data_IF_636631989109
#
_entry.id   IF_636631989109
#
_cell.length_a   1.000
_cell.length_b   1.000
_cell.length_c   1.000
_cell.angle_alpha   90.00
_cell.angle_beta   90.00
_cell.angle_gamma   90.00
#
_symmetry.space_group_name_H-M   'P 1'
#
loop_
_entity.id
_entity.type
_entity.pdbx_description
1 polymer ?
#
# COMPACT_ATOMS: atom_id res chain seq x y z
N UNK A 1 48.14 -35.10 -63.13
CA UNK A 1 47.23 -35.50 -63.60
C UNK A 1 45.83 -35.98 -62.87
N UNK A 2 45.33 -34.93 -61.87
CA UNK A 2 43.82 -35.40 -61.15
C UNK A 2 43.05 -34.28 -61.14
N UNK A 3 42.15 -34.93 -62.45
CA UNK A 3 40.50 -34.28 -61.83
C UNK A 3 39.96 -34.19 -61.24
N UNK A 4 39.54 -32.95 -60.60
CA UNK A 4 38.29 -32.61 -59.64
C UNK A 4 36.74 -33.07 -60.12
N UNK A 5 36.00 -33.21 -59.67
CA UNK A 5 34.76 -33.82 -60.01
C UNK A 5 34.09 -32.38 -60.37
N UNK A 6 33.56 -32.83 -61.86
CA UNK A 6 33.18 -32.29 -62.84
C UNK A 6 31.73 -31.87 -61.85
N UNK A 7 31.57 -30.68 -61.19
CA UNK A 7 30.01 -30.57 -61.08
C UNK A 7 29.13 -29.77 -62.58
N UNK A 8 29.01 -30.99 -62.70
CA UNK A 8 27.51 -30.82 -63.78
C UNK A 8 26.66 -30.27 -63.18
N UNK A 9 26.19 -29.10 -63.13
CA UNK A 9 24.82 -28.22 -62.49
C UNK A 9 23.79 -29.06 -64.16
N UNK A 10 22.80 -30.33 -63.74
CA UNK A 10 22.14 -29.94 -65.12
C UNK A 10 21.79 -28.73 -65.94
N UNK A 11 21.79 -28.97 -67.24
CA UNK A 11 21.46 -28.00 -68.10
C UNK A 11 19.99 -27.70 -68.35
N UNK A 12 19.29 -26.86 -67.52
CA UNK A 12 18.05 -26.53 -67.59
C UNK A 12 17.36 -26.09 -68.61
N UNK A 13 17.34 -26.86 -69.40
CA UNK A 13 16.38 -26.02 -70.83
C UNK A 13 15.54 -24.62 -70.79
N UNK A 14 15.51 -23.52 -70.90
CA UNK A 14 15.03 -22.50 -70.57
C UNK A 14 15.18 -21.55 -68.92
N UNK A 15 16.89 -21.97 -68.83
CA UNK A 15 17.71 -21.29 -68.12
C UNK A 15 17.74 -19.66 -68.58
N UNK A 16 18.47 -19.63 -70.21
CA UNK A 16 18.05 -18.13 -70.53
C UNK A 16 16.92 -17.01 -70.50
N UNK A 17 15.35 -17.96 -70.89
CA UNK A 17 14.51 -17.71 -70.79
C UNK A 17 14.03 -17.10 -69.33
N UNK A 18 14.24 -17.65 -68.25
CA UNK A 18 14.42 -17.27 -66.79
C UNK A 18 14.96 -16.04 -66.36
N UNK A 19 16.63 -16.24 -66.76
CA UNK A 19 17.43 -14.80 -66.51
C UNK A 19 16.96 -13.48 -67.24
N UNK A 20 16.13 -13.82 -68.58
CA UNK A 20 15.71 -12.58 -69.09
C UNK A 20 14.48 -12.34 -68.56
N UNK A 21 13.58 -13.21 -68.50
CA UNK A 21 12.53 -13.17 -67.17
C UNK A 21 12.65 -12.02 -66.10
N UNK A 22 13.66 -13.03 -65.25
CA UNK A 22 14.15 -11.82 -64.22
C UNK A 22 14.62 -10.45 -64.25
N UNK A 23 16.13 -10.70 -65.57
CA UNK A 23 16.99 -8.67 -65.78
C UNK A 23 15.80 -7.92 -66.18
N UNK A 24 14.76 -8.58 -67.05
CA UNK A 24 13.77 -7.87 -67.93
C UNK A 24 12.60 -7.31 -67.02
N UNK A 25 12.42 -8.13 -65.55
CA UNK A 25 11.71 -7.48 -64.40
C UNK A 25 11.74 -6.19 -64.04
N UNK A 26 11.07 -5.10 -64.56
CA UNK A 26 11.27 -3.84 -64.18
C UNK A 26 10.73 -3.64 -62.43
N UNK A 27 10.14 -4.77 -61.74
CA UNK A 27 10.32 -3.90 -60.40
C UNK A 27 11.22 -4.67 -59.68
N UNK A 28 12.34 -5.18 -59.97
CA UNK A 28 13.62 -5.65 -59.85
C UNK A 28 14.73 -4.48 -60.40
N UNK A 29 15.41 -4.25 -59.56
CA UNK A 29 16.47 -3.27 -59.60
C UNK A 29 17.66 -4.16 -59.61
N UNK A 30 18.14 -4.09 -60.53
CA UNK A 30 19.28 -4.79 -60.88
C UNK A 30 20.87 -3.81 -60.71
N UNK A 31 20.42 -2.39 -60.70
CA UNK A 31 21.57 -1.43 -60.23
C UNK A 31 21.66 -0.67 -58.99
N UNK A 32 22.37 -0.39 -58.41
CA UNK A 32 22.40 0.52 -57.17
C UNK A 32 21.90 1.73 -57.35
N UNK A 33 20.77 2.29 -57.13
CA UNK A 33 20.17 3.66 -57.08
C UNK A 33 20.40 4.36 -55.72
N UNK A 34 21.79 5.18 -55.84
CA UNK A 34 21.96 6.18 -55.14
C UNK A 34 21.30 7.32 -54.46
N UNK A 35 20.15 7.54 -53.49
CA UNK A 35 19.76 8.60 -53.44
C UNK A 35 20.01 9.85 -53.67
N UNK A 36 20.10 10.74 -54.70
CA UNK A 36 20.83 11.80 -54.67
C UNK A 36 20.55 12.95 -53.44
N UNK A 37 21.53 13.62 -53.11
CA UNK A 37 21.89 14.26 -52.14
C UNK A 37 20.71 15.61 -52.28
N UNK A 38 20.37 15.86 -50.87
CA UNK A 38 19.36 16.96 -50.89
C UNK A 38 19.74 18.14 -51.51
N UNK A 39 18.87 18.71 -52.40
CA UNK A 39 19.17 19.98 -52.96
C UNK A 39 19.47 21.21 -52.31
N UNK A 40 20.60 21.72 -52.09
CA UNK A 40 21.15 22.90 -50.97
C UNK A 40 19.28 23.66 -51.03
N UNK A 41 19.13 24.30 -50.25
CA UNK A 41 17.70 24.66 -49.76
C UNK A 41 17.89 26.13 -50.41
N UNK A 42 16.95 27.19 -51.42
CA UNK A 42 16.94 27.90 -52.22
C UNK A 42 17.64 29.24 -51.41
N UNK A 43 18.44 30.24 -52.15
CA UNK A 43 19.23 31.09 -51.65
C UNK A 43 18.41 32.55 -50.89
N UNK A 44 16.91 32.34 -50.36
CA UNK A 44 16.28 33.14 -50.35
C UNK A 44 16.41 32.43 -48.33
N UNK A 45 16.26 31.87 -48.46
CA UNK A 45 15.79 30.40 -47.54
C UNK A 45 17.30 30.88 -46.11
N UNK A 46 18.33 31.37 -46.89
CA UNK A 46 19.85 31.46 -46.26
C UNK A 46 19.95 32.84 -45.97
N UNK A 47 19.13 33.39 -46.36
CA UNK A 47 19.20 35.07 -46.14
C UNK A 47 17.83 35.46 -44.91
N UNK A 48 17.00 35.19 -45.17
CA UNK A 48 16.32 34.95 -43.65
C UNK A 48 16.53 34.37 -42.70
N UNK A 49 17.33 32.90 -42.48
CA UNK A 49 17.24 32.42 -41.32
C UNK A 49 18.64 33.52 -40.94
N UNK A 50 19.59 33.64 -42.17
CA UNK A 50 21.40 34.74 -41.41
C UNK A 50 20.57 36.12 -41.15
N UNK A 51 19.64 36.91 -41.58
CA UNK A 51 18.95 38.26 -41.01
C UNK A 51 17.97 37.48 -39.54
N UNK A 52 17.42 36.36 -39.70
CA UNK A 52 16.61 36.08 -38.19
C UNK A 52 17.62 35.85 -37.02
N UNK A 53 19.15 34.98 -37.40
CA UNK A 53 19.88 35.24 -36.72
C UNK A 53 20.53 36.57 -36.03
N UNK A 54 20.63 37.39 -37.01
CA UNK A 54 21.30 38.82 -36.94
C UNK A 54 20.50 39.56 -35.48
N UNK A 55 18.66 39.43 -35.78
CA UNK A 55 17.89 40.12 -35.15
C UNK A 55 17.81 39.33 -33.91
N UNK A 56 17.90 38.03 -33.42
CA UNK A 56 17.78 37.47 -32.37
C UNK A 56 18.91 37.25 -31.67
N UNK A 57 20.23 37.32 -32.16
CA UNK A 57 21.46 37.49 -31.70
C UNK A 57 21.41 37.95 -30.20
N UNK A 58 21.29 39.70 -30.11
CA UNK A 58 21.09 39.98 -29.14
C UNK A 58 20.20 39.62 -27.83
N UNK A 59 18.92 39.58 -28.16
CA UNK A 59 17.95 38.64 -27.70
C UNK A 59 18.55 37.29 -27.17
N UNK A 60 19.21 36.53 -27.68
CA UNK A 60 19.37 35.22 -27.61
C UNK A 60 21.18 35.42 -26.45
N UNK A 61 22.32 36.31 -26.70
CA UNK A 61 22.58 36.37 -25.77
C UNK A 61 22.69 36.80 -24.31
N UNK A 62 21.74 38.37 -24.14
CA UNK A 62 21.70 38.04 -22.79
C UNK A 62 19.97 37.11 -22.24
N UNK A 63 19.81 35.87 -22.71
CA UNK A 63 19.07 34.92 -22.48
C UNK A 63 20.09 33.76 -22.07
N UNK A 64 21.28 33.58 -22.61
CA UNK A 64 22.33 32.95 -22.47
C UNK A 64 23.44 33.44 -21.05
N UNK A 65 23.14 34.58 -21.07
CA UNK A 65 23.72 35.40 -20.25
C UNK A 65 23.14 34.85 -18.55
N UNK A 66 21.42 35.23 -18.75
CA UNK A 66 20.59 34.95 -17.49
C UNK A 66 20.36 33.47 -17.61
N UNK A 67 20.81 32.21 -18.50
CA UNK A 67 20.34 31.15 -18.09
C UNK A 67 20.74 30.53 -17.15
N UNK A 68 22.39 30.83 -16.30
CA UNK A 68 22.80 30.33 -15.21
C UNK A 68 21.68 29.96 -13.88
N UNK A 69 21.78 31.76 -14.16
CA UNK A 69 20.38 32.05 -12.70
C UNK A 69 18.93 31.68 -13.02
N UNK A 70 18.18 32.12 -13.97
CA UNK A 70 17.21 31.64 -14.67
C UNK A 70 16.39 29.85 -14.52
N UNK A 71 18.02 29.45 -14.45
CA UNK A 71 17.62 28.21 -14.47
C UNK A 71 17.72 27.88 -13.48
N UNK A 72 18.48 27.65 -12.32
CA UNK A 72 18.67 27.48 -10.65
C UNK A 72 17.28 28.07 -10.04
N UNK A 73 16.41 29.51 -10.41
CA UNK A 73 15.65 29.90 -10.16
C UNK A 73 14.20 28.54 -10.70
N UNK A 74 14.23 28.48 -11.80
CA UNK A 74 13.23 27.61 -12.07
C UNK A 74 13.25 26.34 -11.50
N UNK A 75 14.46 25.36 -10.79
CA UNK A 75 14.68 24.60 -10.61
C UNK A 75 14.44 24.43 -9.02
N UNK A 76 14.93 25.63 -8.10
CA UNK A 76 14.13 25.76 -7.13
C UNK A 76 12.83 26.26 -6.83
N UNK A 77 12.36 27.06 -8.09
CA UNK A 77 10.59 26.84 -8.24
C UNK A 77 10.08 25.49 -8.08
N UNK A 78 10.31 24.65 -9.44
CA UNK A 78 10.12 23.37 -8.76
C UNK A 78 10.22 22.06 -8.00
N UNK A 79 11.45 22.21 -7.08
CA UNK A 79 11.49 21.69 -5.94
C UNK A 79 10.76 22.46 -4.82
N UNK A 80 9.69 23.29 -4.83
CA UNK A 80 9.70 24.25 -3.89
C UNK A 80 7.86 23.81 -4.28
N UNK A 81 7.50 23.89 -5.64
CA UNK A 81 6.33 23.03 -6.03
C UNK A 81 6.15 21.43 -5.68
N UNK A 82 6.92 20.97 -6.38
CA UNK A 82 7.07 19.46 -5.31
C UNK A 82 6.88 19.36 -3.83
N UNK A 83 7.19 20.21 -3.24
CA UNK A 83 7.47 19.97 -2.01
C UNK A 83 5.83 20.44 -1.28
N UNK A 84 5.34 20.98 -2.01
CA UNK A 84 4.03 21.97 -1.35
C UNK A 84 3.30 21.24 -2.08
N UNK A 85 3.11 20.26 -3.06
CA UNK A 85 2.48 18.98 -3.93
C UNK A 85 2.34 18.18 -2.89
N UNK A 86 3.31 17.54 -2.35
CA UNK A 86 3.72 16.52 -1.57
C UNK A 86 3.27 16.88 0.33
N UNK A 87 3.46 18.02 0.23
CA UNK A 87 2.85 18.44 2.01
C UNK A 87 1.45 18.61 1.52
N UNK A 88 0.88 18.88 0.57
CA UNK A 88 -0.45 19.08 0.22
C UNK A 88 -0.99 17.40 0.56
N UNK A 89 -0.85 16.93 -0.31
CA UNK A 89 -0.75 15.18 -0.55
C UNK A 89 -0.59 14.38 0.77
N UNK A 90 0.09 14.38 1.41
CA UNK A 90 0.94 13.96 2.86
C UNK A 90 0.47 15.02 4.08
N UNK A 91 -0.16 15.85 4.28
CA UNK A 91 -0.60 16.80 5.27
C UNK A 91 -1.66 15.42 6.41
N UNK A 92 -2.82 15.61 5.25
CA UNK A 92 -3.62 14.88 5.77
C UNK A 92 -3.66 13.57 6.72
N UNK A 93 -2.67 12.76 5.53
CA UNK A 93 -2.24 11.59 6.28
C UNK A 93 -1.16 12.00 7.43
N UNK A 94 -0.15 13.00 7.50
CA UNK A 94 0.07 13.10 8.92
C UNK A 94 -0.58 13.61 9.90
N UNK A 95 -1.62 14.32 9.65
CA UNK A 95 -2.34 14.89 10.44
C UNK A 95 -3.51 13.69 11.48
N UNK A 96 -3.79 12.78 10.34
CA UNK A 96 -4.72 11.39 10.27
C UNK A 96 -3.58 10.56 11.65
N UNK A 97 -2.48 10.17 11.29
CA UNK A 97 -1.49 9.66 11.77
C UNK A 97 -0.97 10.14 13.17
N UNK A 98 -1.11 11.24 13.58
CA UNK A 98 -0.33 12.61 14.65
C UNK A 98 -1.67 11.99 15.56
N UNK A 99 -3.17 12.45 14.70
CA UNK A 99 -4.23 12.10 15.59
C UNK A 99 -4.53 10.98 15.91
N UNK A 100 -4.54 9.58 15.53
CA UNK A 100 -4.42 8.54 15.89
C UNK A 100 -3.13 7.64 16.87
N UNK A 101 -2.19 8.52 16.98
CA UNK A 101 -0.96 8.53 17.87
C UNK A 101 -1.44 9.12 18.95
N UNK A 102 -2.07 10.94 19.32
CA UNK A 102 -2.40 11.38 20.04
C UNK A 102 -3.70 10.69 21.11
N UNK A 103 -4.78 10.02 19.84
CA UNK A 103 -5.66 9.19 20.35
C UNK A 103 -5.47 7.90 20.34
N UNK A 104 -4.01 7.82 21.26
CA UNK A 104 -3.72 6.66 22.14
C UNK A 104 -4.23 7.34 23.24
N UNK A 105 -5.59 7.41 23.46
CA UNK A 105 -6.17 7.68 24.88
C UNK A 105 -5.60 6.97 25.58
N UNK A 106 -5.48 6.34 27.27
CA UNK A 106 -5.09 5.89 27.90
C UNK A 106 -5.89 4.45 27.90
N UNK A 107 -5.10 3.63 27.35
CA UNK A 107 -5.60 2.22 27.40
C UNK A 107 -6.63 1.99 28.51
N UNK A 108 -8.01 2.01 28.63
CA UNK A 108 -8.94 1.99 29.34
C UNK A 108 -8.61 0.45 30.14
N UNK A 109 -8.25 0.70 31.31
CA UNK A 109 -8.20 -0.14 32.43
C UNK A 109 -9.12 0.09 33.55
N UNK A 110 -9.58 -1.02 34.13
CA UNK A 110 -10.13 -0.88 35.32
C UNK A 110 -9.47 -0.83 36.23
N UNK A 111 -10.48 0.14 37.43
CA UNK A 111 -9.20 0.06 39.14
C UNK A 111 -8.65 -1.09 39.34
N UNK A 112 -7.91 -1.02 39.81
CA UNK A 112 -7.31 -2.23 40.14
C UNK A 112 -7.55 -2.86 41.63
N UNK A 113 -8.32 -1.57 42.69
CA UNK A 113 -9.25 -2.01 43.35
C UNK A 113 -10.36 -2.71 43.29
N UNK A 114 -11.08 -2.33 42.50
CA UNK A 114 -12.20 -2.86 41.43
C UNK A 114 -11.87 -4.13 41.18
N UNK A 115 -10.79 -4.30 40.16
CA UNK A 115 -10.71 -5.49 39.46
C UNK A 115 -9.75 -6.77 40.72
N UNK A 116 -9.52 -6.62 41.67
CA UNK A 116 -9.19 -7.63 42.56
C UNK A 116 -10.17 -7.88 43.10
N UNK A 117 -11.01 -7.09 43.78
CA UNK A 117 -12.71 -7.34 44.13
C UNK A 117 -13.21 -8.25 43.70
N UNK A 118 -13.38 -7.40 41.79
CA UNK A 118 -14.11 -8.79 41.39
C UNK A 118 -13.55 -10.09 41.23
N UNK A 119 -11.88 -10.43 40.83
CA UNK A 119 -11.57 -11.61 40.80
C UNK A 119 -11.93 -12.46 42.40
N UNK A 120 -12.01 -11.82 43.33
CA UNK A 120 -12.28 -12.41 44.70
C UNK A 120 -13.06 -12.99 44.63
N UNK A 121 -14.62 -12.27 43.94
CA UNK A 121 -16.05 -12.71 44.14
C UNK A 121 -15.94 -13.74 43.09
N UNK A 122 -15.43 -13.60 41.75
CA UNK A 122 -15.33 -14.71 40.70
C UNK A 122 -14.74 -15.95 41.31
N UNK A 123 -13.30 -15.75 42.25
CA UNK A 123 -12.72 -16.99 43.24
C UNK A 123 -13.71 -17.77 43.73
N UNK A 124 -14.79 -17.10 44.45
CA UNK A 124 -15.73 -17.78 45.62
C UNK A 124 -16.40 -18.43 44.71
N UNK A 125 -16.94 -17.81 43.61
CA UNK A 125 -18.11 -18.69 42.71
C UNK A 125 -17.34 -20.20 42.05
N UNK A 126 -16.10 -19.96 41.58
CA UNK A 126 -15.35 -21.04 41.44
C UNK A 126 -15.14 -21.97 42.21
N UNK A 127 -14.83 -21.42 43.47
CA UNK A 127 -14.30 -22.82 44.51
C UNK A 127 -15.28 -23.39 44.82
N UNK A 128 -16.91 -22.90 44.69
CA UNK A 128 -18.01 -23.80 44.70
C UNK A 128 -18.34 -24.69 43.64
N UNK A 129 -17.65 -24.81 42.29
CA UNK A 129 -17.79 -25.65 40.71
C UNK A 129 -18.34 -24.54 40.21
N UNK A 130 -18.81 -23.44 40.33
CA UNK A 130 -19.73 -22.65 40.09
C UNK A 130 -18.94 -21.65 38.89
N UNK A 131 -17.98 -22.53 37.50
CA UNK A 131 -17.30 -22.07 36.79
C UNK A 131 -17.87 -21.02 35.67
N UNK A 132 -19.54 -21.65 35.12
CA UNK A 132 -19.98 -20.30 34.51
C UNK A 132 -20.46 -19.01 34.78
N UNK A 133 -20.73 -19.54 36.06
CA UNK A 133 -21.26 -17.74 37.00
C UNK A 133 -20.05 -17.23 36.73
N UNK A 134 -18.94 -17.95 37.38
CA UNK A 134 -17.50 -17.09 37.78
C UNK A 134 -17.35 -16.40 36.39
N UNK A 135 -17.49 -17.20 34.95
CA UNK A 135 -16.82 -16.32 33.89
C UNK A 135 -17.75 -15.67 33.32
N UNK A 136 -18.90 -15.90 33.53
CA UNK A 136 -20.33 -15.08 33.35
C UNK A 136 -20.21 -13.48 34.14
N UNK A 137 -20.04 -13.47 35.41
CA UNK A 137 -19.61 -12.76 36.10
C UNK A 137 -18.63 -11.55 35.91
N UNK A 138 -17.55 -12.33 35.64
CA UNK A 138 -15.97 -11.52 35.14
C UNK A 138 -16.77 -10.20 33.64
N UNK A 139 -17.38 -11.30 32.70
CA UNK A 139 -17.89 -10.72 31.13
C UNK A 139 -18.83 -9.53 31.38
N UNK A 140 -19.57 -9.61 32.66
CA UNK A 140 -20.90 -8.96 32.55
C UNK A 140 -20.66 -7.36 33.12
N UNK A 141 -19.75 -7.71 34.19
CA UNK A 141 -19.20 -6.51 34.91
C UNK A 141 -18.08 -5.53 34.12
N UNK A 142 -17.54 -6.32 33.28
CA UNK A 142 -16.27 -5.81 32.23
C UNK A 142 -16.92 -4.92 31.49
N UNK A 143 -18.24 -5.57 31.14
CA UNK A 143 -19.35 -4.42 29.88
C UNK A 143 -19.71 -3.43 30.83
N UNK A 144 -20.04 -3.91 32.07
CA UNK A 144 -21.10 -2.34 32.71
C UNK A 144 -20.23 -1.59 32.74
N UNK A 145 -18.52 -2.00 33.08
CA UNK A 145 -17.30 -0.86 33.03
C UNK A 145 -17.42 0.24 32.04
N UNK A 146 -17.15 -0.97 30.77
CA UNK A 146 -17.21 -0.29 29.42
C UNK A 146 -18.70 0.44 29.21
N UNK A 147 -19.62 0.59 29.39
CA UNK A 147 -20.94 1.22 29.21
C UNK A 147 -20.80 2.36 30.32
N UNK A 148 -20.39 2.16 31.30
CA UNK A 148 -20.58 3.39 32.45
C UNK A 148 -18.89 3.93 31.70
N UNK A 149 -18.33 4.20 31.09
CA UNK A 149 -17.00 5.04 30.99
C UNK A 149 -17.22 5.24 29.26
N UNK A 150 -17.70 4.47 28.66
CA UNK A 150 -17.44 4.67 26.89
C UNK A 150 -18.86 4.38 26.49
N UNK A 151 -20.10 4.99 26.90
CA UNK A 151 -20.91 4.21 26.45
C UNK A 151 -21.68 4.54 24.80
N UNK A 152 -20.94 5.39 24.25
CA UNK A 152 -20.86 5.28 22.76
C UNK A 152 -20.23 4.23 21.73
N UNK A 153 -19.26 3.74 22.44
CA UNK A 153 -18.97 2.24 21.75
C UNK A 153 -20.13 0.91 22.20
N UNK A 154 -21.17 0.90 22.45
CA UNK A 154 -22.21 0.00 23.39
C UNK A 154 -23.06 0.64 22.32
N UNK A 155 -23.81 -0.49 21.46
CA UNK A 155 -25.37 -0.25 20.87
C UNK A 155 -26.23 -1.05 21.44
N UNK A 156 -27.56 -1.33 21.28
CA UNK A 156 -28.17 -1.92 22.31
C UNK A 156 -28.35 -3.68 21.46
N UNK A 157 -27.56 -3.62 20.40
CA UNK A 157 -27.54 -4.75 19.31
C UNK A 157 -25.67 -4.98 19.77
N UNK A 158 -24.89 -4.49 20.30
CA UNK A 158 -23.08 -5.18 20.67
C UNK A 158 -23.47 -6.35 21.06
N UNK A 159 -22.70 -7.51 20.97
CA UNK A 159 -22.55 -8.15 20.94
C UNK A 159 -21.13 -8.50 22.08
N UNK A 160 -20.67 -9.43 22.86
CA UNK A 160 -19.78 -9.80 23.93
C UNK A 160 -18.31 -9.72 22.67
N UNK A 161 -18.40 -10.51 21.45
CA UNK A 161 -17.24 -10.81 20.48
C UNK A 161 -16.89 -9.58 19.75
N UNK A 162 -18.29 -8.71 19.35
CA UNK A 162 -17.71 -7.33 18.91
C UNK A 162 -17.39 -6.41 19.49
N UNK A 163 -17.56 -6.37 20.70
CA UNK A 163 -16.73 -5.85 21.93
C UNK A 163 -15.52 -5.94 22.24
N UNK A 164 -14.77 -7.15 22.04
CA UNK A 164 -13.37 -7.67 22.20
C UNK A 164 -12.63 -7.27 20.75
N UNK A 165 -13.59 -6.70 19.46
CA UNK A 165 -12.99 -6.41 18.12
C UNK A 165 -12.71 -5.01 18.26
N UNK A 166 -13.26 -4.20 19.14
CA UNK A 166 -12.98 -2.45 19.17
C UNK A 166 -11.85 -1.72 18.91
N UNK A 167 -11.33 -1.66 17.83
CA UNK A 167 -9.93 -1.06 17.86
C UNK A 167 -10.05 0.24 18.87
N UNK A 168 -10.91 0.92 19.72
CA UNK A 168 -10.97 1.93 20.31
C UNK A 168 -10.14 1.14 21.90
N UNK A 169 -10.37 -0.23 22.00
CA UNK A 169 -9.64 -1.00 23.48
C UNK A 169 -8.47 -1.49 23.03
N UNK A 170 -8.06 -1.28 24.34
CA UNK A 170 -6.09 -1.48 24.21
C UNK A 170 -5.65 -3.64 23.29
N UNK A 171 -5.20 -3.83 22.32
CA UNK A 171 -4.69 -5.13 22.48
C UNK A 171 -4.80 -6.17 23.49
N UNK A 172 -4.53 -6.11 24.91
CA UNK A 172 -5.01 -6.43 26.03
C UNK A 172 -6.08 -6.36 26.35
N UNK A 173 -6.90 -6.03 26.55
CA UNK A 173 -8.51 -5.56 26.86
C UNK A 173 -8.99 -6.28 25.35
N UNK A 174 -9.10 -6.02 24.32
CA UNK A 174 -9.00 -6.87 23.22
C UNK A 174 -9.14 -8.87 23.39
N UNK A 175 -8.05 -8.73 23.78
CA UNK A 175 -7.59 -10.46 23.98
C UNK A 175 -8.41 -10.83 25.31
N UNK A 176 -8.33 -10.70 26.36
CA UNK A 176 -8.99 -10.67 27.48
C UNK A 176 -10.50 -11.11 27.45
N UNK A 177 -11.35 -9.44 26.60
CA UNK A 177 -12.82 -10.17 26.27
C UNK A 177 -12.67 -11.21 25.13
N UNK A 178 -12.06 -11.41 24.06
CA UNK A 178 -12.14 -12.41 23.26
C UNK A 178 -12.02 -13.93 24.25
N UNK A 179 -11.46 -13.88 25.01
CA UNK A 179 -10.89 -15.92 25.62
C UNK A 179 -12.08 -15.41 26.93
N UNK A 180 -12.35 -14.52 27.38
CA UNK A 180 -13.52 -14.88 28.25
C UNK A 180 -15.10 -14.73 27.52
N UNK A 181 -15.14 -14.22 26.65
CA UNK A 181 -16.78 -14.43 25.79
C UNK A 181 -16.60 -15.38 25.12
N UNK A 182 -15.87 -15.92 24.51
CA UNK A 182 -15.24 -17.15 23.88
C UNK A 182 -15.76 -17.93 24.91
N UNK A 183 -15.27 -18.30 25.96
CA UNK A 183 -15.98 -19.41 26.57
C UNK A 183 -17.38 -18.94 27.74
N UNK A 184 -17.75 -18.11 27.56
CA UNK A 184 -18.98 -17.96 28.34
C UNK A 184 -20.49 -18.07 27.38
N UNK A 185 -20.28 -17.95 25.95
CA UNK A 185 -20.92 -18.29 24.50
C UNK A 185 -20.74 -19.83 24.16
N UNK A 186 -19.49 -20.73 24.27
CA UNK A 186 -19.67 -21.63 24.00
C UNK A 186 -20.08 -22.46 25.31
N UNK A 187 -20.42 -22.56 26.73
CA UNK A 187 -20.90 -22.75 27.57
C UNK A 187 -22.51 -22.43 27.44
N UNK A 188 -22.93 -21.40 27.19
CA UNK A 188 -24.17 -20.83 26.77
C UNK A 188 -24.99 -21.71 25.88
N UNK A 189 -24.43 -21.66 24.41
CA UNK A 189 -24.88 -21.83 23.15
C UNK A 189 -24.57 -23.72 23.34
N UNK A 190 -23.43 -24.08 23.55
CA UNK A 190 -23.31 -25.61 23.73
C UNK A 190 -23.72 -26.83 24.79
N UNK A 191 -24.43 -25.76 25.49
CA UNK A 191 -24.90 -26.13 27.17
C UNK A 191 -23.97 -27.29 28.07
N UNK A 192 -22.92 -27.02 27.56
CA UNK A 192 -21.91 -27.77 28.37
C UNK A 192 -20.65 -26.85 29.33
N UNK A 193 -21.41 -27.24 31.04
CA UNK A 193 -20.51 -26.50 31.81
C UNK A 193 -18.95 -26.42 31.65
N UNK A 194 -18.63 -24.93 31.82
CA UNK A 194 -16.99 -24.92 31.56
C UNK A 194 -16.19 -25.40 32.99
N UNK A 195 -15.36 -26.26 32.35
CA UNK A 195 -14.60 -26.46 33.42
C UNK A 195 -13.25 -26.12 34.03
N UNK A 196 -12.62 -26.54 34.86
CA UNK A 196 -11.38 -25.55 35.97
C UNK A 196 -10.45 -24.95 34.94
N UNK A 197 -10.19 -25.91 33.55
CA UNK A 197 -9.11 -25.06 32.84
C UNK A 197 -9.35 -23.44 31.79
N UNK A 198 -10.79 -23.95 31.39
CA UNK A 198 -11.56 -23.01 30.56
C UNK A 198 -11.84 -21.73 31.86
N UNK A 199 -11.99 -22.15 33.04
CA UNK A 199 -12.46 -20.99 33.90
C UNK A 199 -10.81 -20.16 34.46
N UNK A 200 -9.48 -20.70 34.81
CA UNK A 200 -8.49 -20.52 34.76
C UNK A 200 -7.78 -19.62 33.77
N UNK A 201 -8.19 -19.74 32.86
CA UNK A 201 -8.15 -19.26 31.37
C UNK A 201 -8.63 -18.01 31.65
N UNK A 202 -10.01 -17.74 31.76
CA UNK A 202 -10.64 -16.63 31.61
C UNK A 202 -10.12 -15.83 33.13
N UNK A 203 -10.08 -16.53 34.23
CA UNK A 203 -9.23 -15.55 35.10
C UNK A 203 -8.42 -14.88 35.12
N UNK A 204 -7.29 -15.58 34.24
CA UNK A 204 -5.60 -15.24 33.88
C UNK A 204 -5.87 -14.00 32.69
N UNK A 205 -6.71 -14.18 31.84
CA UNK A 205 -7.01 -13.47 30.73
C UNK A 205 -7.65 -12.02 31.24
N UNK A 206 -8.48 -12.32 32.29
CA UNK A 206 -8.95 -10.81 33.17
C UNK A 206 -7.90 -10.33 33.96
N UNK A 207 -7.56 -10.87 34.54
CA UNK A 207 -6.28 -10.61 35.38
C UNK A 207 -4.96 -9.51 35.11
N UNK A 208 -4.63 -10.29 33.84
CA UNK A 208 -3.70 -9.75 32.56
C UNK A 208 -3.70 -8.62 32.17
N UNK A 209 -4.81 -8.54 31.89
CA UNK A 209 -5.76 -7.37 31.48
C UNK A 209 -5.98 -6.07 32.72
N UNK A 210 -6.17 -6.50 33.89
CA UNK A 210 -6.79 -5.47 34.76
C UNK A 210 -5.71 -5.18 35.49
N UNK A 211 -4.55 -5.80 36.20
CA UNK A 211 -3.53 -5.86 37.12
C UNK A 211 -2.25 -5.97 36.31
N UNK A 212 -1.88 -6.18 35.09
CA UNK A 212 -0.84 -5.80 34.63
C UNK A 212 -0.28 -5.14 33.27
N UNK A 213 -1.88 -4.27 33.34
CA UNK A 213 -1.72 -3.04 32.20
C UNK A 213 -2.05 -2.03 32.98
N UNK A 214 -1.55 -1.57 34.34
CA UNK A 214 -1.24 -0.23 34.66
C UNK A 214 0.14 0.21 34.43
#
# INVERSE_FOLDING_TARGET
MTTGPDLSAPRREGFDAAYDQVRGNSDIQFSASFAKPPEPPPEWWGDVTRWLGEVLEPVVRLLAAAWPVLSKLLLVALVIGVAALAWVILAPYIADWRERRAAAVPDWVPDQAVARRLLEEADALAAQGRFDEAAHLLLYRSIEDIAAKRPELLRPSTTAREIGAFEALSARARSAFGIIAGHVEASFFARRPLDRSAWDSSREAYRAFALDGG
#
